data_IF_704042571704
#
_entry.id   IF_704042571704
#
_cell.length_a   1.000
_cell.length_b   1.000
_cell.length_c   1.000
_cell.angle_alpha   90.00
_cell.angle_beta   90.00
_cell.angle_gamma   90.00
#
_symmetry.space_group_name_H-M   'P 1'
#
loop_
_entity.id
_entity.type
_entity.pdbx_description
1 polymer ?
#
# COMPACT_ATOMS: atom_id res chain seq x y z
N UNK A 1 2.54 9.22 -40.56
CA UNK A 1 3.36 9.50 -39.55
C UNK A 1 4.78 9.21 -38.91
N UNK A 2 5.56 9.90 -38.52
CA UNK A 2 6.82 9.80 -38.32
C UNK A 2 7.12 8.63 -37.40
N UNK A 3 8.55 8.13 -37.28
CA UNK A 3 8.73 7.62 -36.15
C UNK A 3 8.93 7.89 -34.71
N UNK A 4 9.44 9.33 -34.82
CA UNK A 4 8.92 10.28 -33.43
C UNK A 4 7.53 10.21 -32.77
N UNK A 5 6.32 10.24 -34.40
CA UNK A 5 5.23 10.19 -33.25
C UNK A 5 4.66 8.89 -32.66
N UNK A 6 4.98 8.05 -33.07
CA UNK A 6 5.14 6.57 -32.76
C UNK A 6 5.45 6.02 -31.41
N UNK A 7 6.73 6.68 -31.26
CA UNK A 7 7.50 6.45 -29.57
C UNK A 7 7.09 7.16 -28.69
N UNK A 8 6.55 8.94 -29.21
CA UNK A 8 6.40 9.90 -28.09
C UNK A 8 5.15 9.34 -27.60
N UNK A 9 3.92 9.71 -28.53
CA UNK A 9 2.52 9.22 -28.68
C UNK A 9 1.94 8.34 -28.39
N UNK A 10 3.50 6.96 -27.88
CA UNK A 10 2.89 5.73 -27.73
C UNK A 10 1.99 5.38 -26.76
N UNK A 11 1.06 4.39 -26.47
CA UNK A 11 -0.05 4.28 -25.56
C UNK A 11 0.53 4.27 -24.38
N UNK A 12 1.42 2.92 -24.24
CA UNK A 12 1.92 2.79 -22.71
C UNK A 12 2.44 4.13 -22.38
N UNK A 13 3.23 5.04 -23.16
CA UNK A 13 3.96 5.95 -22.39
C UNK A 13 3.05 7.34 -21.94
N UNK A 14 2.03 7.33 -22.71
CA UNK A 14 0.82 8.17 -22.63
C UNK A 14 0.07 7.51 -20.72
N UNK A 15 -0.21 6.57 -20.87
CA UNK A 15 -0.63 5.52 -19.70
C UNK A 15 0.43 5.75 -18.78
N UNK A 16 1.49 5.39 -19.02
CA UNK A 16 3.12 5.92 -17.61
C UNK A 16 2.87 6.72 -17.37
N UNK A 17 2.67 8.56 -18.05
CA UNK A 17 2.12 9.98 -17.90
C UNK A 17 1.22 9.90 -17.19
N UNK A 18 0.24 9.23 -17.33
CA UNK A 18 -0.99 9.61 -16.48
C UNK A 18 -0.91 8.84 -15.17
N UNK A 19 -0.56 7.91 -15.02
CA UNK A 19 -0.36 7.40 -13.75
C UNK A 19 0.87 7.77 -13.01
N UNK A 20 1.78 8.44 -13.65
CA UNK A 20 2.75 8.95 -13.13
C UNK A 20 2.67 10.44 -12.81
N UNK A 21 1.81 11.14 -13.31
CA UNK A 21 1.11 12.76 -12.55
C UNK A 21 0.66 12.76 -11.47
N UNK A 22 0.02 11.64 -10.96
CA UNK A 22 -0.59 11.32 -9.77
C UNK A 22 0.58 11.31 -8.88
N UNK A 23 0.36 11.49 -7.34
CA UNK A 23 1.12 11.69 -6.28
C UNK A 23 1.09 9.91 -5.83
N UNK A 24 0.40 9.12 -6.03
CA UNK A 24 0.10 7.94 -5.50
C UNK A 24 0.47 7.08 -6.60
N UNK A 25 1.10 7.54 -7.53
CA UNK A 25 1.78 6.64 -8.51
C UNK A 25 3.29 6.58 -8.59
N UNK A 26 3.33 8.37 -8.30
CA UNK A 26 4.89 7.93 -8.02
C UNK A 26 5.21 7.58 -6.99
N UNK A 27 4.91 7.47 -5.46
CA UNK A 27 4.86 6.94 -4.51
C UNK A 27 5.02 5.72 -4.93
N UNK A 28 4.20 4.47 -5.22
CA UNK A 28 4.32 3.54 -5.58
C UNK A 28 5.35 3.12 -6.08
N UNK A 29 5.59 3.28 -7.20
CA UNK A 29 7.10 3.56 -8.35
C UNK A 29 7.96 3.54 -7.46
N UNK A 30 8.34 4.95 -6.87
CA UNK A 30 9.49 5.05 -5.93
C UNK A 30 9.18 3.94 -4.86
N UNK A 31 8.09 3.61 -4.33
CA UNK A 31 8.42 1.77 -3.32
C UNK A 31 9.25 1.25 -3.69
N UNK A 32 8.59 0.74 -4.38
CA UNK A 32 8.93 -0.32 -5.69
C UNK A 32 10.28 -0.08 -5.64
N UNK A 33 11.29 0.87 -6.22
CA UNK A 33 12.49 0.94 -6.69
C UNK A 33 13.01 0.81 -5.22
N UNK A 34 12.70 1.55 -4.00
CA UNK A 34 13.35 1.63 -3.10
C UNK A 34 13.56 0.73 -2.26
N UNK A 35 11.95 0.13 -1.92
CA UNK A 35 12.46 -1.88 -1.16
C UNK A 35 13.60 -2.55 -2.45
N UNK A 36 12.96 -2.53 -3.81
CA UNK A 36 14.29 -3.02 -4.55
C UNK A 36 15.38 -3.16 -4.70
N UNK A 37 16.02 -1.83 -3.99
CA UNK A 37 17.45 -1.40 -4.03
C UNK A 37 17.44 -1.71 -2.54
N UNK A 38 16.89 -2.01 -1.58
CA UNK A 38 16.98 -2.71 -0.68
C UNK A 38 17.34 -3.94 -0.36
N UNK A 39 17.14 -4.76 -1.08
CA UNK A 39 16.65 -5.74 -1.38
C UNK A 39 18.39 -6.29 -2.22
N UNK A 40 18.81 -5.22 -3.45
CA UNK A 40 19.93 -5.60 -3.90
C UNK A 40 21.30 -5.15 -3.14
N UNK A 41 20.87 -4.43 -2.12
CA UNK A 41 22.20 -3.58 -0.75
C UNK A 41 21.97 -4.88 -0.09
N UNK A 42 21.47 -5.82 -0.27
CA UNK A 42 21.43 -7.05 0.86
C UNK A 42 22.30 -8.10 0.17
N UNK A 43 21.78 -8.21 -1.01
CA UNK A 43 22.30 -9.33 -1.68
C UNK A 43 23.78 -9.04 -2.20
N UNK A 44 23.80 -7.80 -2.77
CA UNK A 44 25.20 -7.50 -3.19
C UNK A 44 26.37 -7.96 -2.27
N UNK A 45 25.64 -7.69 -0.99
CA UNK A 45 26.60 -7.38 0.33
C UNK A 45 27.02 -8.91 0.26
N UNK A 46 25.94 -9.49 0.44
CA UNK A 46 26.22 -10.96 0.58
C UNK A 46 27.29 -11.58 -0.41
N UNK A 47 27.20 -11.57 -1.74
CA UNK A 47 27.64 -11.94 -3.05
C UNK A 47 29.05 -11.31 -2.78
N UNK A 48 29.44 -10.50 -2.32
CA UNK A 48 30.94 -10.07 -1.82
C UNK A 48 31.46 -9.00 -2.84
N UNK A 49 30.00 -8.00 -3.60
CA UNK A 49 30.49 -7.29 -4.46
C UNK A 49 31.24 -5.92 -3.68
N UNK A 50 31.63 -4.57 -4.88
CA UNK A 50 31.98 -4.05 -3.95
C UNK A 50 31.25 -2.63 -2.66
N UNK A 51 32.15 -2.37 -2.09
CA UNK A 51 31.81 -1.48 -0.99
C UNK A 51 31.09 -0.55 -1.68
N UNK A 52 31.46 0.19 -2.65
CA UNK A 52 31.23 1.16 -3.57
C UNK A 52 29.14 0.95 -4.39
N UNK A 53 29.16 -0.17 -4.79
CA UNK A 53 28.12 -0.63 -5.02
C UNK A 53 26.86 -1.18 -4.16
N UNK A 54 27.39 -1.41 -3.34
CA UNK A 54 26.14 -1.50 -1.70
C UNK A 54 26.15 0.09 -1.34
N UNK A 55 27.07 0.62 -1.30
CA UNK A 55 26.77 2.17 -0.34
C UNK A 55 25.87 2.98 -1.75
N UNK A 56 26.58 2.60 -3.66
CA UNK A 56 25.39 3.17 -4.42
C UNK A 56 23.76 3.06 -3.67
N UNK A 57 23.51 1.54 -3.71
CA UNK A 57 22.11 0.87 -3.48
C UNK A 57 21.37 1.71 -2.15
N UNK A 58 22.28 1.79 -1.35
CA UNK A 58 21.73 2.16 0.03
C UNK A 58 21.57 3.65 0.28
N UNK A 59 22.28 4.83 -0.91
CA UNK A 59 21.91 5.75 -1.32
C UNK A 59 20.40 6.47 -1.70
N UNK A 60 20.51 4.98 -3.03
CA UNK A 60 19.22 5.24 -3.69
C UNK A 60 17.84 4.75 -2.59
N UNK A 61 18.28 3.50 -1.56
CA UNK A 61 17.17 3.35 -0.74
C UNK A 61 16.72 4.91 -0.19
N UNK A 62 17.89 4.98 0.42
CA UNK A 62 17.54 6.08 1.45
C UNK A 62 16.98 7.62 1.18
N UNK A 63 17.17 7.88 -0.21
CA UNK A 63 16.61 8.87 -0.89
C UNK A 63 15.38 8.82 -1.77
N UNK A 64 14.70 8.22 -2.10
CA UNK A 64 14.12 7.73 -2.28
C UNK A 64 12.91 7.17 -0.92
N UNK A 65 13.51 6.38 -0.23
CA UNK A 65 12.73 6.46 1.36
C UNK A 65 12.47 8.02 2.04
N UNK A 66 13.16 9.41 1.74
CA UNK A 66 12.76 10.63 2.10
C UNK A 66 12.00 11.28 1.19
N UNK A 67 12.51 11.26 -0.06
CA UNK A 67 11.30 12.32 -0.71
C UNK A 67 10.12 11.83 -0.67
N UNK A 68 10.29 10.26 -0.38
CA UNK A 68 8.72 9.64 -0.46
C UNK A 68 7.50 10.52 0.78
N UNK A 69 8.39 10.40 1.90
CA UNK A 69 7.65 11.08 2.77
C UNK A 69 6.88 11.99 2.57
N UNK A 70 8.40 13.40 1.90
CA UNK A 70 8.17 14.77 1.32
C UNK A 70 6.84 14.37 0.81
N UNK A 71 6.45 13.43 -0.19
CA UNK A 71 4.93 13.35 -1.15
C UNK A 71 3.90 13.29 -0.04
N UNK A 72 3.96 12.79 0.90
CA UNK A 72 2.81 12.33 1.74
C UNK A 72 2.64 13.47 2.92
N UNK A 73 3.51 14.47 3.04
CA UNK A 73 2.76 15.80 4.10
C UNK A 73 1.32 15.87 2.86
N UNK A 74 0.58 16.37 4.43
CA UNK A 74 -0.89 16.45 4.04
C UNK A 74 -1.61 15.23 3.77
N UNK A 75 -0.89 13.88 3.27
CA UNK A 75 -2.19 12.96 3.72
C UNK A 75 -2.90 12.73 5.17
N UNK A 76 -2.39 12.90 5.99
CA UNK A 76 -2.86 13.01 6.85
C UNK A 76 -4.43 13.37 7.56
N UNK A 77 -4.57 14.72 6.59
CA UNK A 77 -6.29 15.17 6.35
C UNK A 77 -7.54 14.31 5.33
N UNK A 78 -6.95 13.45 4.80
CA UNK A 78 -7.87 12.54 3.64
C UNK A 78 -7.90 11.44 4.54
N UNK A 79 -7.29 11.16 5.31
CA UNK A 79 -7.15 9.80 6.31
C UNK A 79 -8.18 10.18 7.27
N UNK A 80 -8.08 11.59 8.16
CA UNK A 80 -9.06 12.35 8.75
C UNK A 80 -10.24 12.21 8.10
N UNK A 81 -10.49 12.84 6.94
CA UNK A 81 -11.84 13.07 6.19
C UNK A 81 -12.27 11.27 6.08
N UNK A 82 -11.86 10.41 5.71
CA UNK A 82 -12.41 8.89 5.55
C UNK A 82 -12.48 8.58 6.72
N UNK A 83 -11.79 9.25 7.88
CA UNK A 83 -12.44 8.51 9.35
C UNK A 83 -13.86 9.01 9.27
N UNK A 84 -14.05 10.38 9.31
CA UNK A 84 -15.27 11.05 9.66
C UNK A 84 -16.31 10.37 8.61
N UNK A 85 -15.78 9.92 6.92
CA UNK A 85 -17.02 9.33 6.32
C UNK A 85 -17.31 8.11 7.19
N UNK A 86 -16.42 7.61 7.74
CA UNK A 86 -16.57 6.04 8.03
C UNK A 86 -17.22 5.91 9.26
N UNK A 87 -17.69 6.93 9.89
CA UNK A 87 -19.24 7.00 10.89
C UNK A 87 -20.42 7.07 10.56
N UNK A 88 -20.09 7.01 8.97
CA UNK A 88 -21.46 7.13 8.62
C UNK A 88 -21.87 5.65 7.48
N UNK A 89 -20.94 4.89 8.42
CA UNK A 89 -21.53 3.20 7.65
C UNK A 89 -22.64 2.69 8.98
N UNK A 90 -23.47 2.13 8.22
CA UNK A 90 -24.70 1.27 9.27
C UNK A 90 -23.95 0.21 9.86
N UNK A 91 -23.04 -0.42 9.37
CA UNK A 91 -22.33 -1.97 9.89
C UNK A 91 -21.48 -1.75 11.12
N UNK A 92 -21.67 -1.67 12.26
CA UNK A 92 -20.91 -1.67 13.06
C UNK A 92 -19.43 -1.72 13.30
N UNK A 93 -19.24 -3.28 12.98
CA UNK A 93 -18.17 -4.00 12.68
C UNK A 93 -17.14 -3.11 11.36
N UNK A 94 -17.65 -2.54 10.30
CA UNK A 94 -17.20 -2.14 9.38
C UNK A 94 -16.79 -0.49 9.40
N UNK A 95 -17.74 -0.15 10.09
CA UNK A 95 -17.61 1.24 10.45
C UNK A 95 -16.18 1.39 11.66
N UNK A 96 -16.26 0.57 12.96
CA UNK A 96 -15.03 0.28 13.85
C UNK A 96 -14.09 0.00 12.83
N UNK A 97 -13.85 -0.59 12.14
CA UNK A 97 -12.35 -0.71 11.18
C UNK A 97 -12.03 -0.40 10.59
N UNK A 98 -12.98 0.69 9.48
CA UNK A 98 -12.78 1.31 8.98
C UNK A 98 -12.03 2.77 9.60
N UNK A 99 -12.84 3.11 10.84
CA UNK A 99 -12.07 4.66 11.44
C UNK A 99 -11.21 4.28 11.98
N UNK A 100 -11.01 2.94 12.99
CA UNK A 100 -9.47 2.25 13.60
C UNK A 100 -8.68 2.94 12.84
N UNK A 101 -8.66 1.64 11.40
CA UNK A 101 -7.47 1.82 9.91
C UNK A 101 -7.38 3.27 9.52
N UNK A 102 -8.44 4.47 9.51
CA UNK A 102 -8.51 5.53 9.08
C UNK A 102 -7.23 6.31 10.29
N UNK A 103 -7.73 6.29 11.34
CA UNK A 103 -7.34 7.43 12.45
C UNK A 103 -5.46 6.53 12.93
N UNK A 104 -5.26 4.72 12.73
CA UNK A 104 -4.02 4.38 11.91
C UNK A 104 -2.87 4.79 11.19
N UNK A 105 -3.73 5.53 10.15
CA UNK A 105 -2.73 5.95 9.11
C UNK A 105 -2.28 7.35 9.05
N UNK A 106 -3.48 8.16 9.65
CA UNK A 106 -3.49 9.74 9.79
C UNK A 106 -2.17 9.89 11.17
N UNK A 107 -2.74 8.93 12.00
CA UNK A 107 -1.27 9.16 13.12
C UNK A 107 0.01 8.54 12.83
N UNK A 108 0.07 7.75 12.07
CA UNK A 108 1.46 7.39 11.28
C UNK A 108 2.18 8.09 10.33
N UNK A 109 0.91 8.72 9.45
CA UNK A 109 1.88 10.02 8.59
C UNK A 109 1.87 10.90 9.05
N UNK A 110 1.33 11.55 10.43
CA UNK A 110 1.92 12.67 11.12
C UNK A 110 3.14 12.17 11.82
N UNK A 111 3.42 10.73 12.27
CA UNK A 111 4.74 10.99 12.79
C UNK A 111 5.70 11.45 11.42
N UNK A 112 5.50 10.17 10.33
CA UNK A 112 6.29 10.17 9.33
C UNK A 112 6.26 11.79 8.77
N UNK A 113 5.97 12.28 8.61
CA UNK A 113 6.21 14.11 8.74
C UNK A 113 7.52 14.84 9.52
N UNK A 114 7.66 13.82 10.79
CA UNK A 114 8.19 14.54 12.02
C UNK A 114 9.23 13.27 11.83
N UNK A 115 9.73 12.42 11.42
CA UNK A 115 10.43 11.72 10.66
C UNK A 115 11.37 12.60 9.65
N UNK A 116 10.31 12.72 8.39
CA UNK A 116 10.63 14.02 7.48
C UNK A 116 11.91 14.95 8.05
N UNK A 117 10.99 15.96 8.52
CA UNK A 117 11.75 17.59 9.45
C UNK A 117 13.24 16.81 10.09
N UNK A 118 12.48 15.54 10.59
CA UNK A 118 14.14 15.15 11.33
C UNK A 118 15.39 14.91 9.88
N UNK A 119 15.16 13.94 9.21
CA UNK A 119 16.35 13.78 8.72
C UNK A 119 16.44 14.55 7.31
N UNK A 120 15.88 15.65 6.98
CA UNK A 120 15.98 16.60 5.96
C UNK A 120 17.06 17.67 6.64
N UNK A 121 17.37 17.60 8.07
CA UNK A 121 17.70 18.54 8.74
C UNK A 121 16.70 20.39 9.13
N UNK A 122 15.35 19.79 8.60
CA UNK A 122 14.44 21.21 8.74
C UNK A 122 14.66 21.62 10.29
N UNK A 123 13.92 20.79 11.31
CA UNK A 123 13.98 20.25 12.11
C UNK A 123 14.18 19.06 13.18
N UNK A 124 16.00 19.33 13.55
CA UNK A 124 16.56 17.44 14.41
C UNK A 124 16.20 17.84 15.31
N UNK A 125 15.83 16.50 16.10
CA UNK A 125 15.16 16.26 17.27
C UNK A 125 16.60 14.98 17.84
N UNK A 126 16.58 14.92 19.07
CA UNK A 126 17.71 14.15 19.70
C UNK A 126 17.74 12.56 19.57
N UNK A 127 18.47 11.94 19.62
CA UNK A 127 18.21 10.16 19.56
C UNK A 127 17.08 9.92 20.24
N UNK A 128 16.67 10.00 21.06
CA UNK A 128 15.84 9.61 22.10
C UNK A 128 14.27 9.82 21.82
N UNK A 129 14.28 11.20 21.15
CA UNK A 129 12.56 11.52 20.63
C UNK A 129 12.57 10.75 19.19
N UNK A 130 13.68 10.97 18.39
CA UNK A 130 13.42 10.51 17.12
C UNK A 130 13.54 9.08 17.10
N UNK A 131 13.54 8.42 17.54
CA UNK A 131 13.55 6.64 18.06
C UNK A 131 12.07 6.53 18.43
N UNK A 132 11.52 7.29 19.61
CA UNK A 132 9.81 7.18 19.85
C UNK A 132 9.31 7.79 18.96
N UNK A 133 9.56 8.39 18.36
CA UNK A 133 8.55 9.41 17.21
C UNK A 133 8.71 7.62 16.08
N UNK A 134 9.43 6.95 15.57
CA UNK A 134 9.69 6.30 15.09
C UNK A 134 8.91 4.83 15.11
N UNK A 135 9.07 4.62 16.62
CA UNK A 135 8.36 3.46 17.31
C UNK A 135 7.01 3.80 17.37
N UNK A 136 6.52 5.15 17.63
CA UNK A 136 4.89 5.37 17.23
C UNK A 136 4.47 5.38 16.38
N UNK A 137 5.39 5.63 15.39
CA UNK A 137 4.65 5.69 13.67
C UNK A 137 4.79 4.03 13.20
N UNK A 138 5.61 3.00 13.68
CA UNK A 138 5.16 1.88 13.32
C UNK A 138 4.15 1.13 14.00
N UNK A 139 3.79 1.37 15.50
CA UNK A 139 2.73 0.71 15.88
C UNK A 139 1.47 1.76 15.33
N UNK A 140 1.30 2.73 15.11
CA UNK A 140 0.42 2.97 14.35
C UNK A 140 -0.30 2.66 12.98
N UNK A 141 1.22 2.81 12.20
CA UNK A 141 0.76 1.86 10.82
C UNK A 141 0.37 0.22 10.80
N UNK A 142 1.09 -0.19 11.87
CA UNK A 142 0.83 -1.65 12.27
C UNK A 142 -0.53 -1.72 12.90
N UNK A 143 -1.15 -0.94 13.84
CA UNK A 143 -2.61 -0.90 14.03
C UNK A 143 -3.32 -0.27 12.72
N UNK A 144 -3.03 -0.09 11.71
CA UNK A 144 -4.01 0.57 10.23
C UNK A 144 -3.88 -0.45 9.55
N UNK A 145 -3.20 -1.32 9.33
CA UNK A 145 -2.99 -2.90 8.60
C UNK A 145 -3.81 -3.62 9.18
N UNK A 146 -3.82 -3.87 10.73
CA UNK A 146 -4.58 -4.71 11.68
C UNK A 146 -6.30 -4.90 11.76
N UNK A 147 -6.31 -3.07 11.70
CA UNK A 147 -7.72 -3.35 11.21
C UNK A 147 -8.27 -3.21 10.05
N UNK A 148 -7.35 -3.35 8.73
CA UNK A 148 -7.83 -3.64 7.77
C UNK A 148 -7.85 -4.88 6.89
N UNK A 149 -6.79 -5.51 7.69
CA UNK A 149 -6.82 -7.15 8.03
C UNK A 149 -8.68 -8.09 8.32
N UNK A 150 -8.67 -7.29 9.68
CA UNK A 150 -9.90 -7.40 10.24
C UNK A 150 -11.16 -7.17 9.17
N UNK A 151 -11.17 -5.67 8.71
CA UNK A 151 -12.21 -5.72 7.78
C UNK A 151 -12.54 -6.65 6.58
N UNK A 152 -11.06 -7.13 5.97
CA UNK A 152 -10.66 -7.96 4.54
C UNK A 152 -11.61 -9.35 5.24
N UNK A 153 -11.33 -9.69 5.87
CA UNK A 153 -11.69 -10.94 6.57
C UNK A 153 -13.14 -10.93 7.05
N UNK A 154 -13.68 -9.98 7.49
CA UNK A 154 -15.18 -9.76 7.95
C UNK A 154 -15.88 -9.52 6.23
N UNK A 155 -15.68 -8.80 5.99
CA UNK A 155 -16.12 -8.62 3.73
C UNK A 155 -15.90 -10.29 3.01
N UNK A 156 -14.96 -10.81 3.32
CA UNK A 156 -14.94 -12.00 3.07
C UNK A 156 -16.40 -13.33 3.47
N UNK A 157 -16.62 -13.12 4.35
CA UNK A 157 -17.36 -14.17 5.22
C UNK A 157 -18.44 -13.45 4.63
N UNK A 158 -19.26 -12.30 4.86
CA UNK A 158 -20.47 -11.69 4.08
C UNK A 158 -20.23 -11.88 2.89
N UNK A 159 -19.77 -11.79 1.97
CA UNK A 159 -19.51 -12.73 0.77
C UNK A 159 -19.71 -13.93 -0.06
N UNK A 160 -18.66 -14.78 1.28
CA UNK A 160 -19.10 -15.97 0.68
C UNK A 160 -20.51 -16.64 1.60
N UNK A 161 -21.26 -15.86 2.45
CA UNK A 161 -22.62 -16.07 2.88
C UNK A 161 -23.39 -15.50 1.96
N UNK A 162 -23.59 -14.37 1.03
CA UNK A 162 -24.38 -13.93 0.01
C UNK A 162 -23.90 -14.70 -1.38
N UNK A 163 -22.64 -15.14 -1.72
CA UNK A 163 -22.69 -16.40 -2.92
C UNK A 163 -23.32 -17.42 -2.35
N UNK A 164 -23.59 -18.27 -1.04
CA UNK A 164 -24.53 -19.13 -0.93
C UNK A 164 -25.69 -18.76 -0.90
N UNK A 165 -26.48 -17.60 -0.45
CA UNK A 165 -27.72 -17.39 -0.61
C UNK A 165 -28.24 -17.23 -1.60
N UNK A 166 -27.53 -16.53 -2.74
CA UNK A 166 -27.74 -16.84 -4.64
C UNK A 166 -27.72 -18.48 -4.61
N UNK A 167 -26.59 -18.93 -4.72
CA UNK A 167 -26.30 -20.14 -5.37
C UNK A 167 -27.48 -21.24 -4.81
N UNK A 168 -28.16 -21.03 -3.14
CA UNK A 168 -29.32 -21.94 -2.76
C UNK A 168 -31.03 -21.39 -3.51
N UNK A 169 -30.78 -20.11 -4.08
CA UNK A 169 -31.84 -19.52 -4.80
C UNK A 169 -32.27 -19.75 -5.83
N UNK A 170 -31.44 -21.18 -6.42
CA UNK A 170 -31.59 -22.05 -7.96
C UNK A 170 -32.95 -22.00 -8.46
N UNK A 171 -33.93 -22.38 -7.67
CA UNK A 171 -35.33 -22.81 -7.62
C UNK A 171 -36.35 -21.13 -8.56
N UNK A 172 -36.15 -20.33 -8.23
CA UNK A 172 -36.94 -19.02 -8.26
C UNK A 172 -36.37 -17.83 -9.53
N UNK A 173 -35.71 -17.73 -9.81
CA UNK A 173 -35.10 -16.69 -10.96
C UNK A 173 -34.78 -17.27 -11.85
N UNK A 174 -34.46 -15.98 -12.94
CA UNK A 174 -34.16 -15.98 -14.34
C UNK A 174 -32.36 -16.51 -14.22
N UNK A 175 -32.36 -17.59 -15.17
CA UNK A 175 -30.82 -17.70 -15.46
C UNK A 175 -29.58 -16.75 -15.55
N UNK A 176 -29.86 -15.19 -16.22
CA UNK A 176 -29.41 -14.55 -16.50
C UNK A 176 -29.05 -13.64 -15.43
N UNK A 177 -29.69 -12.91 -14.52
CA UNK A 177 -29.51 -12.09 -13.49
C UNK A 177 -28.89 -12.93 -12.23
N UNK A 178 -28.92 -13.86 -12.18
CA UNK A 178 -28.07 -14.71 -11.33
C UNK A 178 -26.86 -14.91 -11.45
N UNK A 179 -26.65 -15.27 -12.82
CA UNK A 179 -24.72 -14.93 -13.75
C UNK A 179 -24.24 -13.98 -13.43
N UNK A 180 -25.16 -12.60 -13.46
CA UNK A 180 -24.80 -11.37 -13.04
C UNK A 180 -23.94 -11.16 -11.82
N UNK A 181 -25.22 -11.32 -11.13
CA UNK A 181 -24.94 -11.48 -9.21
C UNK A 181 -24.05 -12.23 -8.60
N UNK A 182 -23.51 -13.08 -9.70
CA UNK A 182 -21.86 -14.19 -8.88
C UNK A 182 -20.99 -13.49 -9.27
N UNK A 183 -20.95 -13.13 -10.64
CA UNK A 183 -19.61 -12.31 -11.24
C UNK A 183 -19.70 -11.11 -10.72
N UNK A 184 -20.64 -10.88 -9.89
CA UNK A 184 -20.10 -9.19 -9.09
C UNK A 184 -19.98 -9.56 -7.76
N UNK A 185 -20.41 -10.54 -7.56
CA UNK A 185 -19.89 -11.08 -5.88
C UNK A 185 -18.45 -11.42 -5.95
N UNK A 186 -17.86 -12.33 -7.28
CA UNK A 186 -16.89 -12.93 -7.30
C UNK A 186 -15.89 -11.89 -7.51
N UNK A 187 -16.10 -10.29 -8.30
CA UNK A 187 -15.40 -9.50 -8.06
C UNK A 187 -14.92 -9.10 -7.12
N UNK A 188 -15.97 -8.88 -6.45
CA UNK A 188 -15.81 -8.11 -4.82
C UNK A 188 -14.76 -8.91 -4.18
N UNK A 189 -15.18 -10.79 -4.15
CA UNK A 189 -14.19 -11.04 -3.41
C UNK A 189 -12.78 -10.99 -3.67
N UNK A 190 -12.41 -10.87 -4.97
CA UNK A 190 -11.27 -11.36 -5.83
C UNK A 190 -10.32 -9.86 -5.69
N UNK A 191 -11.11 -8.81 -5.08
CA UNK A 191 -10.70 -7.33 -5.07
C UNK A 191 -10.53 -7.60 -3.53
N UNK A 192 -10.85 -7.77 -2.28
CA UNK A 192 -10.94 -8.32 -1.22
C UNK A 192 -9.70 -8.94 -1.01
N UNK A 193 -9.37 -10.15 -1.56
CA UNK A 193 -8.48 -11.02 -1.20
C UNK A 193 -7.57 -10.17 -1.47
N UNK A 194 -7.35 -9.44 -2.58
CA UNK A 194 -5.85 -8.53 -3.08
C UNK A 194 -5.64 -7.86 -2.08
N UNK A 195 -6.60 -7.26 -1.29
CA UNK A 195 -6.17 -6.10 -0.49
C UNK A 195 -5.53 -7.13 0.37
N UNK A 196 -6.37 -8.37 1.61
CA UNK A 196 -5.85 -8.68 2.42
C UNK A 196 -4.58 -9.31 1.97
N UNK A 197 -4.35 -10.01 0.89
CA UNK A 197 -3.06 -10.51 0.59
C UNK A 197 -1.68 -9.24 0.53
N UNK A 198 -1.95 -8.32 -0.27
CA UNK A 198 -1.21 -7.22 0.35
C UNK A 198 -0.69 -6.80 1.78
N UNK A 199 -2.07 -6.17 2.49
CA UNK A 199 -2.05 -6.48 4.02
C UNK A 199 -0.98 -7.08 4.93
N UNK A 200 -1.61 -8.29 4.04
CA UNK A 200 -1.05 -9.67 5.16
C UNK A 200 0.47 -10.09 4.89
N UNK A 201 1.05 -8.90 3.98
CA UNK A 201 2.75 -8.99 3.50
C UNK A 201 2.94 -7.64 3.87
N UNK A 202 2.26 -6.59 3.92
CA UNK A 202 2.87 -4.88 4.24
C UNK A 202 2.63 -4.96 6.01
N UNK A 203 2.22 -5.53 6.65
CA UNK A 203 1.85 -5.93 8.02
C UNK A 203 3.21 -6.35 8.67
N UNK A 204 4.14 -7.12 7.72
CA UNK A 204 5.27 -7.58 7.73
C UNK A 204 6.53 -6.10 8.38
N UNK A 205 6.41 -5.64 7.61
CA UNK A 205 6.96 -3.95 7.84
C UNK A 205 6.96 -3.09 8.86
N UNK A 206 5.87 -2.69 9.35
CA UNK A 206 6.23 -1.69 10.99
C UNK A 206 6.59 -3.46 11.61
N UNK A 207 6.09 -4.64 11.39
CA UNK A 207 6.07 -5.65 12.86
C UNK A 207 7.79 -5.51 12.70
N UNK A 208 8.23 -5.57 11.52
CA UNK A 208 9.84 -5.80 12.14
C UNK A 208 10.83 -4.51 12.60
N UNK A 209 10.11 -3.56 12.64
CA UNK A 209 10.74 -1.87 13.40
C UNK A 209 10.31 -2.61 14.79
N UNK A 210 8.93 -2.93 14.98
CA UNK A 210 8.82 -3.54 16.09
C UNK A 210 9.46 -4.17 17.42
N UNK A 211 10.16 -5.31 16.69
CA UNK A 211 10.86 -6.43 16.93
C UNK A 211 9.82 -7.19 17.30
N UNK A 212 8.78 -7.65 16.43
CA UNK A 212 7.95 -8.87 16.22
C UNK A 212 8.43 -10.26 15.25
N UNK A 213 9.05 -9.65 14.42
CA UNK A 213 10.34 -10.69 13.85
C UNK A 213 11.25 -10.27 13.45
N UNK A 214 12.31 -11.16 13.05
CA UNK A 214 13.30 -10.85 12.60
C UNK A 214 14.21 -10.86 10.89
N UNK A 215 13.07 -11.15 9.96
CA UNK A 215 13.44 -11.48 9.06
C UNK A 215 14.55 -10.02 8.43
N UNK A 216 15.06 -10.66 7.53
CA UNK A 216 16.31 -9.89 7.04
C UNK A 216 16.16 -8.73 6.46
N UNK A 217 17.00 -8.19 5.41
CA UNK A 217 16.84 -6.91 4.76
C UNK A 217 16.41 -7.55 3.84
N UNK A 218 16.98 -8.60 2.90
CA UNK A 218 16.42 -9.19 1.52
C UNK A 218 15.30 -9.38 1.68
N UNK A 219 14.98 -10.15 2.54
CA UNK A 219 12.80 -10.72 2.57
C UNK A 219 12.05 -9.88 2.41
N UNK A 220 12.48 -8.34 3.37
CA UNK A 220 11.73 -7.07 3.98
C UNK A 220 12.05 -6.21 2.41
N UNK A 221 12.67 -6.61 1.79
CA UNK A 221 13.06 -5.38 0.11
C UNK A 221 12.21 -6.16 -0.83
N UNK A 222 12.13 -7.55 -0.84
CA UNK A 222 11.23 -8.35 -1.78
C UNK A 222 9.70 -8.12 -1.54
N UNK A 223 9.42 -8.26 -0.05
CA UNK A 223 8.19 -7.92 0.51
C UNK A 223 7.78 -6.67 0.17
N UNK A 224 8.76 -5.50 0.22
CA UNK A 224 8.28 -3.99 0.16
C UNK A 224 7.91 -4.07 -1.22
N UNK A 225 8.86 -4.23 -2.11
CA UNK A 225 8.82 -4.58 -3.85
C UNK A 225 7.53 -5.32 -4.35
N UNK A 226 7.23 -6.08 -3.73
CA UNK A 226 5.88 -7.19 -4.24
C UNK A 226 4.84 -6.25 -4.05
N UNK A 227 4.66 -5.68 -2.73
CA UNK A 227 3.54 -4.96 -2.13
C UNK A 227 3.29 -3.47 -2.48
N UNK A 228 4.04 -2.98 -2.89
CA UNK A 228 4.28 -1.55 -4.02
C UNK A 228 4.08 -1.94 -5.56
N UNK A 229 4.43 -2.52 -6.26
CA UNK A 229 3.73 -3.33 -7.65
C UNK A 229 2.13 -3.84 -7.43
N UNK A 230 1.82 -4.32 -6.52
CA UNK A 230 0.46 -4.50 -6.46
C UNK A 230 -0.38 -3.25 -5.95
N UNK A 231 0.49 -2.01 -5.17
CA UNK A 231 -0.84 -1.18 -4.93
C UNK A 231 -0.21 -0.33 -6.52
N UNK A 232 1.07 -0.20 -6.88
CA UNK A 232 1.01 0.82 -8.18
C UNK A 232 -0.03 -0.18 -9.25
N UNK A 233 -0.31 -1.28 -9.09
CA UNK A 233 -1.72 -1.84 -10.23
C UNK A 233 -2.69 -1.84 -9.81
N UNK A 234 -2.68 -1.47 -8.54
CA UNK A 234 -4.20 -0.93 -8.33
C UNK A 234 -4.44 0.75 -8.50
N UNK A 235 -3.55 1.13 -8.45
CA UNK A 235 -3.48 2.70 -9.19
C UNK A 235 -3.41 2.85 -10.67
N UNK A 236 -2.53 2.08 -11.64
CA UNK A 236 -2.79 1.92 -12.36
C UNK A 236 -4.36 1.79 -13.40
N UNK A 237 -4.84 0.37 -12.63
CA UNK A 237 -6.57 0.63 -12.93
C UNK A 237 -7.50 1.39 -12.34
N UNK A 238 -7.48 2.45 -10.91
CA UNK A 238 -7.53 3.25 -11.36
C UNK A 238 -8.02 4.88 -12.02
N UNK A 239 -6.40 5.03 -12.65
CA UNK A 239 -6.52 6.02 -13.28
C UNK A 239 -6.85 6.23 -14.62
N UNK A 240 -6.55 4.69 -15.22
CA UNK A 240 -6.55 4.50 -16.75
C UNK A 240 -8.41 2.99 -16.96
N UNK A 241 -9.49 3.06 -16.04
CA UNK A 241 -9.48 2.06 -15.95
C UNK A 241 -8.97 0.29 -15.75
N UNK A 242 -10.07 -0.15 -15.50
CA UNK A 242 -9.76 -1.72 -15.85
C UNK A 242 -10.21 -1.96 -17.14
N UNK A 243 -8.65 -2.58 -17.36
CA UNK A 243 -8.68 -2.87 -18.88
C UNK A 243 -9.75 -4.02 -19.19
N UNK A 244 -10.17 -4.06 -20.16
CA UNK A 244 -11.48 -5.17 -20.54
C UNK A 244 -11.03 -5.70 -20.96
#
# INVERSE_FOLDING_TARGET
MTVVHQLVLHPAITATLKVGSTTVGRDKLYRAIQYYARFLAYYCLRKGYSKETVARLQALKSTLALSRKLMRVGKPFEHLQAAVKGLDLTDPVLKFTTVGRQLGYAGYLINDTLVWLHTAKVRPFSAPTIATIQQRAARLWFTGIAFSLVSSLYKLYGLQQRQQAVSRAQGLSEKGEKSADLRLIQTQQAAVRYQLTQDALDILLPAGTLGYHQLDDGIIGLIGTVTSIMGLRSQVQKVLGVAK
#
